data_IF_548998651006
#
_entry.id   IF_548998651006
#
_cell.length_a   1.000
_cell.length_b   1.000
_cell.length_c   1.000
_cell.angle_alpha   90.00
_cell.angle_beta   90.00
_cell.angle_gamma   90.00
#
_symmetry.space_group_name_H-M   'P 1'
#
loop_
_entity.id
_entity.type
_entity.pdbx_description
1 polymer ?
#
# COMPACT_ATOMS: atom_id res chain seq x y z
N UNK A 1 23.32 -10.93 34.16
CA UNK A 1 22.36 -10.33 33.31
C UNK A 1 23.17 -10.01 31.45
N UNK A 2 22.92 -11.19 30.86
CA UNK A 2 23.79 -10.88 29.12
C UNK A 2 22.76 -10.41 28.19
N UNK A 3 22.82 -9.14 28.06
CA UNK A 3 21.77 -8.36 27.30
C UNK A 3 21.48 -8.94 26.23
N UNK A 4 20.20 -9.79 25.58
CA UNK A 4 20.10 -10.21 24.16
C UNK A 4 20.30 -9.62 23.04
N UNK A 5 21.17 -9.66 21.62
CA UNK A 5 21.20 -9.02 20.67
C UNK A 5 20.03 -8.19 20.08
N UNK A 6 19.85 -7.21 19.96
CA UNK A 6 18.63 -6.87 19.19
C UNK A 6 18.89 -7.25 18.09
N UNK A 7 17.50 -8.04 17.31
CA UNK A 7 17.48 -8.75 16.09
C UNK A 7 17.67 -7.85 14.73
N UNK A 8 18.10 -7.82 14.08
CA UNK A 8 18.60 -6.81 12.87
C UNK A 8 17.65 -7.02 12.04
N UNK A 9 16.30 -8.48 12.11
CA UNK A 9 15.46 -8.53 11.07
C UNK A 9 14.46 -7.35 11.46
N UNK A 10 14.05 -6.41 10.23
CA UNK A 10 12.96 -5.31 10.70
C UNK A 10 11.30 -5.95 10.81
N UNK A 11 10.84 -5.75 11.80
CA UNK A 11 9.30 -6.36 11.87
C UNK A 11 8.35 -6.11 10.87
N UNK A 12 7.69 -7.08 10.99
CA UNK A 12 6.24 -7.39 9.65
C UNK A 12 5.73 -6.59 9.79
N UNK A 13 5.87 -4.96 11.01
CA UNK A 13 4.96 -3.36 10.57
C UNK A 13 5.98 -2.80 10.12
N UNK A 14 7.19 -3.25 9.97
CA UNK A 14 7.79 -2.29 9.40
C UNK A 14 8.11 -2.45 7.94
N UNK A 15 8.20 -3.57 7.97
CA UNK A 15 7.91 -4.12 6.09
C UNK A 15 6.68 -3.66 5.39
N UNK A 16 5.26 -3.80 6.12
CA UNK A 16 4.76 -3.21 5.44
C UNK A 16 3.95 -1.67 5.29
N UNK A 17 4.95 -1.13 6.30
CA UNK A 17 4.83 0.67 6.58
C UNK A 17 5.84 1.11 5.28
N UNK A 18 6.70 0.75 5.48
CA UNK A 18 7.99 0.94 4.23
C UNK A 18 7.21 0.60 2.75
N UNK A 19 6.68 -0.29 2.73
CA UNK A 19 6.04 -1.27 1.19
C UNK A 19 5.37 0.09 0.86
N UNK A 20 4.07 0.62 2.35
CA UNK A 20 2.85 1.10 1.67
C UNK A 20 3.54 2.42 1.30
N UNK A 21 4.47 3.59 1.99
CA UNK A 21 4.71 4.59 1.74
C UNK A 21 5.38 4.39 0.23
N UNK A 22 6.12 3.30 0.49
CA UNK A 22 7.10 3.68 -1.03
C UNK A 22 6.51 3.00 -2.54
N UNK A 23 5.52 2.46 -1.71
CA UNK A 23 4.68 1.83 -3.09
C UNK A 23 3.76 3.35 -3.58
N UNK A 24 3.07 3.92 -2.03
CA UNK A 24 2.68 5.51 -2.82
C UNK A 24 3.57 6.74 -3.46
N UNK A 25 4.67 6.77 -2.83
CA UNK A 25 5.56 7.50 -3.45
C UNK A 25 5.95 7.36 -4.99
N UNK A 26 6.40 6.22 -4.94
CA UNK A 26 6.61 5.78 -6.50
C UNK A 26 5.48 6.06 -7.56
N UNK A 27 4.00 5.31 -7.33
CA UNK A 27 2.93 5.94 -7.77
C UNK A 27 2.81 7.55 -8.26
N UNK A 28 3.24 8.19 -7.39
CA UNK A 28 3.41 9.78 -7.22
C UNK A 28 4.35 10.18 -8.35
N UNK A 29 5.50 9.69 -8.24
CA UNK A 29 6.86 9.60 -9.09
C UNK A 29 6.22 9.46 -10.41
N UNK A 30 5.37 8.16 -10.64
CA UNK A 30 5.06 7.99 -11.89
C UNK A 30 3.98 8.65 -12.93
N UNK A 31 2.73 9.17 -11.69
CA UNK A 31 2.06 10.43 -12.09
C UNK A 31 2.62 11.44 -12.63
N UNK A 32 3.92 12.11 -12.07
CA UNK A 32 4.57 13.23 -12.51
C UNK A 32 5.29 13.35 -14.18
N UNK A 33 6.03 11.98 -14.00
CA UNK A 33 6.86 11.27 -15.26
C UNK A 33 5.97 11.02 -16.17
N UNK A 34 4.86 10.62 -16.00
CA UNK A 34 3.78 9.38 -16.82
C UNK A 34 5.15 8.12 -16.42
N UNK A 35 4.35 6.64 -17.24
CA UNK A 35 5.30 5.88 -16.99
C UNK A 35 6.52 5.45 -18.00
N UNK A 36 7.47 6.90 -18.12
CA UNK A 36 8.51 7.01 -19.14
C UNK A 36 9.73 6.64 -18.24
N UNK A 37 9.77 6.72 -17.01
CA UNK A 37 11.43 6.04 -16.08
C UNK A 37 10.80 4.59 -16.40
N UNK A 38 11.77 3.77 -16.89
CA UNK A 38 11.64 2.72 -16.83
C UNK A 38 11.98 2.08 -15.51
N UNK A 39 13.40 2.81 -14.79
CA UNK A 39 13.93 2.28 -13.54
C UNK A 39 12.66 2.42 -12.65
N UNK A 40 11.88 3.31 -12.39
CA UNK A 40 10.82 3.93 -11.77
C UNK A 40 9.92 2.55 -11.51
N UNK A 41 9.54 2.02 -12.63
CA UNK A 41 7.92 1.20 -13.35
C UNK A 41 8.68 0.07 -12.39
N UNK A 42 9.96 -0.50 -12.79
CA UNK A 42 10.22 -1.99 -12.60
C UNK A 42 10.85 -1.71 -10.80
N UNK A 43 11.12 -0.48 -10.05
CA UNK A 43 11.25 -0.44 -8.51
C UNK A 43 9.69 -0.50 -8.13
N UNK A 44 8.59 0.15 -8.74
CA UNK A 44 7.28 -0.10 -8.24
C UNK A 44 6.77 -1.20 -8.50
N UNK A 45 6.67 -1.85 -9.53
CA UNK A 45 6.35 -3.38 -10.26
C UNK A 45 7.00 -4.48 -8.79
N UNK A 46 8.11 -4.22 -8.73
CA UNK A 46 9.58 -4.90 -7.00
C UNK A 46 8.79 -5.12 -6.15
N UNK A 47 8.33 -3.98 -5.69
CA UNK A 47 7.79 -3.51 -4.27
C UNK A 47 6.72 -3.71 -4.07
N UNK A 48 6.04 -3.53 -4.97
CA UNK A 48 4.21 -3.90 -4.95
C UNK A 48 3.68 -5.02 -5.21
N UNK A 49 5.01 -6.03 -6.28
CA UNK A 49 4.65 -7.61 -6.22
C UNK A 49 5.23 -8.13 -4.51
N UNK A 50 6.18 -7.21 -3.75
CA UNK A 50 6.35 -8.04 -2.75
C UNK A 50 5.84 -7.83 -1.89
N UNK A 51 4.93 -6.78 -1.78
CA UNK A 51 4.13 -6.52 -0.68
C UNK A 51 2.74 -7.32 -1.41
N UNK A 52 2.37 -7.73 -2.03
CA UNK A 52 1.33 -8.49 -2.45
C UNK A 52 2.01 -10.01 -1.49
N UNK A 53 2.84 -10.78 -2.14
CA UNK A 53 3.44 -11.86 -1.65
C UNK A 53 3.66 -11.72 -0.28
N UNK A 54 3.69 -10.67 0.14
CA UNK A 54 3.70 -10.37 1.35
C UNK A 54 2.34 -11.28 2.17
N UNK A 55 1.63 -9.97 1.72
CA UNK A 55 -0.01 -10.29 1.85
C UNK A 55 -0.74 -11.70 2.05
N UNK A 56 -0.25 -12.02 0.55
CA UNK A 56 -0.59 -13.38 0.43
C UNK A 56 -0.02 -14.80 1.43
N UNK A 57 1.54 -14.57 1.53
CA UNK A 57 1.49 -15.51 2.48
C UNK A 57 1.47 -14.97 4.31
N UNK A 58 1.40 -13.92 4.49
CA UNK A 58 1.05 -13.92 6.24
C UNK A 58 -0.47 -12.99 6.32
N UNK A 59 -1.55 -13.24 5.35
CA UNK A 59 -2.30 -12.24 5.58
C UNK A 59 -2.65 -11.00 5.51
N UNK A 60 -3.63 -10.24 5.64
CA UNK A 60 -3.40 -8.90 5.95
C UNK A 60 -3.10 -8.14 7.18
N UNK A 61 -2.50 -7.39 7.04
CA UNK A 61 -1.85 -6.35 8.21
C UNK A 61 -2.49 -5.58 9.10
N UNK A 62 -3.74 -4.96 8.59
CA UNK A 62 -4.27 -4.11 9.10
C UNK A 62 -5.93 -5.22 9.54
N UNK A 63 -6.65 -4.43 10.46
CA UNK A 63 -7.61 -4.60 11.05
C UNK A 63 -8.72 -3.82 11.14
N UNK A 64 -9.91 -4.11 11.49
CA UNK A 64 -10.84 -3.01 11.45
C UNK A 64 -10.94 -2.56 12.88
N UNK A 65 -11.02 -1.34 12.84
CA UNK A 65 -10.89 -0.66 14.46
C UNK A 65 -12.13 -0.98 14.59
N UNK A 66 -12.14 -1.03 16.51
CA UNK A 66 -12.22 -1.15 17.59
C UNK A 66 -14.18 -0.41 17.39
N UNK A 67 -14.16 0.87 17.26
CA UNK A 67 -15.39 1.46 16.87
C UNK A 67 -15.77 1.70 15.50
N UNK A 68 -15.11 0.80 14.64
CA UNK A 68 -15.73 0.88 13.49
C UNK A 68 -17.23 -0.10 13.42
N UNK A 69 -18.26 -0.12 12.88
CA UNK A 69 -19.34 -0.97 12.80
C UNK A 69 -20.32 -0.84 11.51
N UNK A 70 -20.89 -1.82 11.39
CA UNK A 70 -21.88 -2.07 10.85
C UNK A 70 -21.91 -2.64 8.67
N UNK A 71 -21.70 -1.73 7.69
CA UNK A 71 -21.31 -1.73 6.62
C UNK A 71 -20.12 -1.71 6.88
N UNK A 72 -19.08 -0.82 7.11
CA UNK A 72 -18.08 -0.56 7.08
C UNK A 72 -17.07 -1.01 7.93
N UNK A 73 -17.41 -2.09 9.08
CA UNK A 73 -16.79 -3.17 9.22
C UNK A 73 -16.71 -4.38 8.28
N UNK A 74 -18.06 -4.92 7.77
CA UNK A 74 -18.22 -5.88 6.89
C UNK A 74 -17.04 -5.38 5.53
N UNK A 75 -17.28 -4.13 5.11
CA UNK A 75 -16.66 -3.95 3.65
C UNK A 75 -15.04 -3.86 4.11
N UNK A 76 -14.46 -3.75 5.09
CA UNK A 76 -13.17 -3.38 5.54
C UNK A 76 -12.29 -4.53 4.57
N UNK A 77 -12.31 -5.48 5.32
CA UNK A 77 -11.46 -7.19 4.55
C UNK A 77 -11.96 -6.85 2.94
N UNK A 78 -12.93 -6.84 2.59
CA UNK A 78 -12.77 -6.78 1.29
C UNK A 78 -12.38 -5.56 0.76
N UNK A 79 -12.54 -4.58 0.68
CA UNK A 79 -12.05 -3.58 0.48
C UNK A 79 -10.46 -3.71 0.21
N UNK A 80 -9.69 -3.32 1.53
CA UNK A 80 -8.16 -4.37 1.89
C UNK A 80 -7.91 -5.23 0.63
N UNK A 81 -8.58 -6.56 0.57
CA UNK A 81 -8.05 -7.41 -0.85
C UNK A 81 -8.17 -6.90 -2.17
N UNK A 82 -9.36 -5.96 -2.44
CA UNK A 82 -9.68 -5.31 -3.69
C UNK A 82 -8.95 -4.57 -4.06
N UNK A 83 -7.78 -3.76 -3.34
CA UNK A 83 -6.80 -2.62 -3.49
C UNK A 83 -5.90 -3.81 -3.40
N UNK A 84 -5.30 -4.45 -2.95
CA UNK A 84 -4.16 -5.82 -3.33
C UNK A 84 -4.46 -6.57 -4.40
N UNK A 85 -5.52 -6.57 -5.01
CA UNK A 85 -5.69 -7.06 -6.72
C UNK A 85 -5.52 -6.06 -7.34
N UNK A 86 -6.47 -4.43 -7.38
CA UNK A 86 -6.07 -3.89 -8.26
C UNK A 86 -4.23 -3.26 -7.69
N UNK A 87 -3.39 -3.49 -6.58
CA UNK A 87 -2.20 -2.93 -6.92
C UNK A 87 -1.27 -4.40 -7.43
N UNK A 88 -1.51 -5.84 -7.54
CA UNK A 88 -1.13 -7.13 -8.19
C UNK A 88 -1.26 -6.64 -9.18
N UNK A 89 -2.40 -6.13 -9.81
CA UNK A 89 -2.71 -5.91 -11.89
C UNK A 89 -1.83 -4.70 -12.50
N UNK A 90 -1.82 -3.18 -11.12
CA UNK A 90 -1.03 -2.28 -11.79
C UNK A 90 0.65 -2.69 -11.49
N UNK A 91 0.91 -4.08 -10.90
CA UNK A 91 2.73 -4.08 -10.95
C UNK A 91 2.71 -4.99 -12.34
N UNK A 92 1.63 -6.29 -12.52
CA UNK A 92 1.82 -7.01 -13.49
C UNK A 92 1.82 -6.23 -15.07
N UNK A 93 0.53 -5.42 -15.34
CA UNK A 93 0.77 -4.62 -16.48
C UNK A 93 1.88 -3.93 -16.49
N UNK A 94 2.43 -2.87 -15.55
CA UNK A 94 4.23 -2.45 -15.33
C UNK A 94 4.59 -3.15 -16.43
N UNK A 95 5.16 -4.40 -15.67
CA UNK A 95 5.85 -5.40 -15.79
C UNK A 95 5.77 -5.60 -17.24
N UNK A 96 4.28 -6.07 -17.93
CA UNK A 96 4.51 -6.60 -19.00
C UNK A 96 4.52 -5.61 -20.14
N UNK A 97 4.18 -4.32 -19.84
CA UNK A 97 4.61 -3.10 -20.81
C UNK A 97 6.04 -2.54 -21.00
N UNK A 98 6.79 -3.16 -19.62
CA UNK A 98 8.04 -2.87 -19.72
C UNK A 98 8.93 -3.96 -20.57
N UNK A 99 8.45 -4.94 -20.31
CA UNK A 99 8.89 -5.86 -21.08
C UNK A 99 8.72 -6.62 -22.57
N UNK A 100 7.50 -5.26 -23.03
CA UNK A 100 6.89 -5.29 -24.31
C UNK A 100 6.04 -6.25 -24.78
N UNK A 101 5.71 -7.41 -23.95
CA UNK A 101 4.54 -8.37 -23.71
C UNK A 101 3.00 -7.94 -24.22
N UNK A 102 3.01 -6.48 -23.58
CA UNK A 102 1.45 -5.80 -24.47
C UNK A 102 1.90 -4.21 -25.46
N UNK A 103 0.98 -3.64 -25.66
CA UNK A 103 1.22 -2.26 -26.30
C UNK A 103 0.80 -1.53 -25.19
N UNK A 104 1.96 -0.28 -25.11
CA UNK A 104 1.45 0.73 -24.56
C UNK A 104 0.13 1.24 -23.85
N UNK A 105 -0.01 1.53 -22.57
CA UNK A 105 -1.39 2.18 -22.12
C UNK A 105 -1.95 1.40 -20.85
N UNK A 106 -2.18 0.25 -20.76
CA UNK A 106 -2.90 -0.42 -19.58
C UNK A 106 -1.81 0.07 -18.28
N UNK A 107 -0.82 -0.14 -18.12
CA UNK A 107 0.00 0.37 -16.98
C UNK A 107 -0.72 1.94 -16.46
N UNK A 108 -0.46 2.52 -17.54
CA UNK A 108 -1.18 4.17 -17.13
C UNK A 108 -2.32 4.12 -16.90
N UNK A 109 -3.19 3.39 -17.23
CA UNK A 109 -4.62 3.17 -16.73
C UNK A 109 -5.03 2.70 -15.43
N UNK A 110 -3.91 1.50 -15.34
CA UNK A 110 -3.92 1.08 -14.06
C UNK A 110 -3.56 2.09 -12.54
N UNK A 111 -2.27 2.55 -12.88
CA UNK A 111 -1.91 3.78 -12.22
C UNK A 111 -3.28 5.12 -11.78
N UNK A 112 -3.87 4.97 -12.58
CA UNK A 112 -5.22 5.93 -12.43
C UNK A 112 -5.74 5.51 -11.28
N UNK A 113 -6.39 4.00 -11.67
CA UNK A 113 -7.42 3.02 -10.78
C UNK A 113 -7.08 3.11 -9.32
N UNK A 114 -5.32 2.96 -9.18
CA UNK A 114 -5.05 2.22 -8.19
C UNK A 114 -4.62 3.97 -7.47
N UNK A 115 -4.79 5.00 -7.85
CA UNK A 115 -4.77 5.93 -7.06
C UNK A 115 -5.94 6.74 -6.74
N UNK A 116 -6.57 6.05 -7.65
CA UNK A 116 -8.19 7.11 -7.12
C UNK A 116 -8.57 5.70 -6.10
N UNK A 117 -8.14 4.59 -6.15
CA UNK A 117 -9.18 3.36 -4.87
C UNK A 117 -8.25 4.05 -3.73
N UNK A 118 -6.73 4.14 -4.27
CA UNK A 118 -5.82 4.28 -2.90
C UNK A 118 -6.24 6.03 -2.07
N UNK A 119 -6.34 7.11 -2.89
CA UNK A 119 -7.07 7.97 -2.33
C UNK A 119 -8.64 8.29 -1.27
N UNK A 120 -9.55 6.75 -2.04
CA UNK A 120 -10.52 6.67 -1.43
C UNK A 120 -10.47 5.76 0.37
N UNK A 121 -9.12 4.70 -0.15
CA UNK A 121 -8.79 4.15 0.87
C UNK A 121 -8.36 5.25 2.25
N UNK A 122 -7.24 6.08 1.80
CA UNK A 122 -6.46 7.35 2.29
C UNK A 122 -7.83 8.05 3.21
N UNK A 123 -8.68 8.51 2.54
CA UNK A 123 -9.33 9.50 3.04
C UNK A 123 -10.55 8.73 4.11
N UNK A 124 -10.74 7.48 3.79
CA UNK A 124 -11.40 6.36 4.41
C UNK A 124 -11.08 6.39 5.81
N UNK A 125 -9.38 6.07 5.62
CA UNK A 125 -8.61 6.05 7.23
C UNK A 125 -8.32 7.20 7.76
N UNK A 126 -8.47 8.53 7.39
CA UNK A 126 -8.24 9.77 7.70
C UNK A 126 -9.69 9.96 8.80
N UNK A 127 -10.97 9.82 7.87
CA UNK A 127 -11.95 9.90 8.88
C UNK A 127 -12.43 8.91 9.79
N UNK A 128 -11.37 7.56 9.85
CA UNK A 128 -11.40 6.63 10.94
C UNK A 128 -10.69 7.38 12.02
N UNK A 129 -9.52 8.45 11.79
CA UNK A 129 -8.88 8.99 12.86
C UNK A 129 -9.75 10.10 12.94
N UNK A 130 -10.30 11.01 12.89
CA UNK A 130 -10.91 12.09 13.02
C UNK A 130 -12.36 11.67 13.81
N UNK A 131 -13.22 11.25 13.17
CA UNK A 131 -14.96 11.38 13.32
C UNK A 131 -14.49 9.93 14.69
N UNK A 132 -14.16 8.60 14.02
CA UNK A 132 -14.45 7.84 15.22
C UNK A 132 -13.28 8.01 15.98
N UNK A 133 -12.14 8.71 16.00
CA UNK A 133 -10.88 8.55 16.89
C UNK A 133 -10.42 7.16 17.55
N UNK A 134 -10.18 6.62 16.66
CA UNK A 134 -9.92 5.56 16.36
C UNK A 134 -8.25 4.72 16.57
N UNK A 135 -7.43 6.22 15.87
CA UNK A 135 -6.06 5.95 15.65
C UNK A 135 -5.55 5.23 14.77
N UNK A 136 -6.68 4.96 14.19
CA UNK A 136 -6.38 3.92 12.05
C UNK A 136 -5.11 4.88 11.50
N UNK A 137 -4.95 6.01 11.86
CA UNK A 137 -3.78 6.64 10.89
C UNK A 137 -2.14 6.29 11.24
N UNK A 138 -2.33 5.87 13.14
CA UNK A 138 -1.20 5.27 13.57
C UNK A 138 -0.58 4.13 13.52
N UNK A 139 -1.13 3.24 12.48
CA UNK A 139 -1.29 2.05 12.33
C UNK A 139 -0.20 2.17 11.12
N UNK A 140 -0.40 2.79 10.23
CA UNK A 140 0.24 2.71 8.76
C UNK A 140 1.30 4.04 9.48
N UNK A 141 1.36 4.72 9.73
CA UNK A 141 2.21 6.06 10.07
C UNK A 141 3.98 6.01 10.51
N UNK A 142 4.91 5.80 10.08
CA UNK A 142 6.26 5.71 11.02
C UNK A 142 5.87 6.52 12.23
N UNK A 143 6.43 6.01 13.24
CA UNK A 143 6.47 6.45 14.90
C UNK A 143 6.90 7.67 14.62
N UNK A 144 8.07 8.09 14.31
CA UNK A 144 8.46 9.76 14.04
C UNK A 144 7.58 10.98 13.63
N UNK A 145 6.48 10.18 12.70
CA UNK A 145 5.27 10.89 12.14
C UNK A 145 4.31 10.75 13.86
N UNK A 146 4.22 10.08 14.96
CA UNK A 146 2.97 10.33 15.79
C UNK A 146 2.64 11.74 16.09
N UNK A 147 3.63 12.59 16.51
CA UNK A 147 3.20 13.79 17.24
C UNK A 147 2.45 15.21 16.53
N UNK A 148 2.27 14.28 14.87
CA UNK A 148 1.42 15.08 13.89
C UNK A 148 -0.17 14.61 13.72
N UNK A 149 -0.38 13.72 14.60
CA UNK A 149 -1.48 13.23 14.70
C UNK A 149 -2.85 12.78 16.23
#
# INVERSE_FOLDING_TARGET
MTARPASLRPSRRAVVITLHWLTAFLLLAMLKGGTGTPVVRWTFAAAAALWVVVALAKGLAGRPGPKLSGAARALYRPMHWGLYALLAAAAALNAAELAGLIAPGPAWISLLVLLSAGTLHGLFHFWRHTALRDNALRSILPKSLHHIL
#
